data_IF_084565482900
#
_entry.id   IF_084565482900
#
_cell.length_a   1.000
_cell.length_b   1.000
_cell.length_c   1.000
_cell.angle_alpha   90.00
_cell.angle_beta   90.00
_cell.angle_gamma   90.00
#
_symmetry.space_group_name_H-M   'P 1'
#
loop_
_entity.id
_entity.type
_entity.pdbx_description
1 polymer ?
#
# COMPACT_ATOMS: atom_id res chain seq x y z
N UNK A 1 6.56 21.80 11.68
CA UNK A 1 7.48 22.29 10.59
C UNK A 1 6.61 21.04 9.10
N UNK A 2 6.15 21.64 8.18
CA UNK A 2 6.06 21.00 7.00
C UNK A 2 7.54 20.72 6.35
N UNK A 3 7.19 19.14 6.16
CA UNK A 3 8.30 18.77 5.04
C UNK A 3 7.44 17.87 3.61
N UNK A 4 8.43 18.18 2.75
CA UNK A 4 8.47 17.77 1.46
C UNK A 4 9.12 17.11 0.91
N UNK A 5 9.13 15.93 0.18
CA UNK A 5 9.82 14.80 -0.71
C UNK A 5 9.19 15.00 -1.68
N UNK A 6 10.62 15.01 -3.02
CA UNK A 6 10.77 14.54 -4.04
C UNK A 6 10.58 13.00 -4.16
N UNK A 7 9.47 12.60 -5.31
CA UNK A 7 9.52 11.31 -5.99
C UNK A 7 10.04 10.91 -7.53
N UNK A 8 10.40 9.85 -7.61
CA UNK A 8 10.75 9.56 -9.22
C UNK A 8 9.86 8.35 -9.67
N UNK A 9 9.20 8.71 -10.64
CA UNK A 9 8.03 7.18 -11.32
C UNK A 9 9.32 6.44 -11.73
N UNK A 10 8.80 4.86 -10.79
CA UNK A 10 9.54 3.56 -11.44
C UNK A 10 8.63 2.83 -12.03
N UNK A 11 7.62 2.89 -12.00
CA UNK A 11 6.74 1.70 -12.75
C UNK A 11 5.13 2.23 -12.78
N UNK A 12 4.20 2.06 -13.73
CA UNK A 12 3.04 2.20 -14.06
C UNK A 12 2.23 0.52 -13.52
N UNK A 13 1.19 0.09 -12.98
CA UNK A 13 1.00 -0.87 -12.45
C UNK A 13 -0.73 -0.81 -12.92
N UNK A 14 -1.41 -1.99 -13.42
CA UNK A 14 -2.90 -1.87 -12.86
C UNK A 14 -3.48 -1.34 -11.46
N UNK A 15 -4.74 -1.30 -11.17
CA UNK A 15 -5.62 -0.70 -10.26
C UNK A 15 -5.17 -1.91 -8.96
N UNK A 16 -5.41 -1.70 -7.95
CA UNK A 16 -5.47 -2.91 -7.07
C UNK A 16 -6.22 -2.09 -6.17
N UNK A 17 -7.36 -2.69 -6.36
CA UNK A 17 -8.45 -2.02 -5.52
C UNK A 17 -8.54 -2.18 -4.38
N UNK A 18 -8.80 -1.56 -3.20
CA UNK A 18 -8.50 -1.56 -1.50
C UNK A 18 -9.57 -2.76 -1.13
N UNK A 19 -11.05 -2.94 -1.88
CA UNK A 19 -11.76 -4.21 -1.68
C UNK A 19 -10.82 -5.56 -2.18
N UNK A 20 -9.80 -5.80 -3.23
CA UNK A 20 -9.47 -6.71 -3.71
C UNK A 20 -8.05 -7.22 -2.17
N UNK A 21 -7.61 -5.85 -2.17
CA UNK A 21 -6.05 -5.85 -0.68
C UNK A 21 -6.68 -6.48 0.92
N UNK A 22 -8.09 -5.81 1.01
CA UNK A 22 -8.81 -6.08 2.18
C UNK A 22 -9.07 -7.93 2.36
N UNK A 23 -9.07 -8.59 1.21
CA UNK A 23 -9.42 -9.81 0.98
C UNK A 23 -7.96 -11.06 1.37
N UNK A 24 -6.98 -10.10 1.18
CA UNK A 24 -5.14 -10.64 1.27
C UNK A 24 -4.93 -10.90 2.84
N UNK A 25 -5.17 -11.64 3.77
CA UNK A 25 -4.66 -12.14 5.09
C UNK A 25 -3.31 -11.23 5.35
N UNK A 26 -2.55 -11.20 4.48
CA UNK A 26 -0.73 -10.83 4.95
C UNK A 26 -0.95 -9.33 4.23
N UNK A 27 -1.79 -8.48 4.23
CA UNK A 27 -2.20 -7.36 4.31
C UNK A 27 -2.83 -6.39 5.71
N UNK A 28 -3.45 -7.88 6.26
CA UNK A 28 -4.30 -7.36 7.14
C UNK A 28 -3.89 -6.40 8.31
N UNK A 29 -2.58 -6.23 8.44
CA UNK A 29 -1.84 -5.66 9.94
C UNK A 29 -1.53 -3.79 8.64
N UNK A 30 -1.72 -3.75 7.16
CA UNK A 30 -1.51 -2.67 6.45
C UNK A 30 -1.89 -1.14 7.31
N UNK A 31 -1.95 -0.07 7.56
CA UNK A 31 -2.37 0.84 8.46
C UNK A 31 -3.27 1.03 7.14
N UNK A 32 -3.02 1.55 5.99
CA UNK A 32 -3.96 2.37 4.89
C UNK A 32 -5.40 1.30 4.83
N UNK A 33 -5.24 -0.03 5.14
CA UNK A 33 -6.45 -0.75 5.30
C UNK A 33 -7.31 -0.40 6.93
N UNK A 34 -6.74 -0.15 7.63
CA UNK A 34 -7.51 0.26 8.89
C UNK A 34 -8.97 1.37 9.06
N UNK A 35 -9.96 0.51 9.23
CA UNK A 35 -10.75 1.26 8.95
C UNK A 35 -10.59 3.07 10.16
N UNK A 36 -11.32 4.02 9.51
CA UNK A 36 -11.04 5.34 9.73
C UNK A 36 -10.09 5.77 9.76
N UNK A 37 -9.03 4.93 9.06
CA UNK A 37 -7.54 6.00 8.63
C UNK A 37 -7.18 6.89 8.08
N UNK A 38 -6.76 8.16 8.22
CA UNK A 38 -6.64 9.45 7.81
C UNK A 38 -5.23 9.84 7.79
N UNK A 39 -4.52 8.43 7.94
CA UNK A 39 -3.43 9.29 7.42
C UNK A 39 -2.84 9.19 5.96
N UNK A 40 -2.19 9.74 5.15
CA UNK A 40 -1.84 9.65 3.77
C UNK A 40 -0.67 9.35 3.47
N UNK A 41 0.48 9.37 4.57
CA UNK A 41 1.86 8.24 4.65
C UNK A 41 1.45 7.43 5.36
N UNK A 42 2.05 6.27 5.07
CA UNK A 42 1.64 4.97 6.20
C UNK A 42 2.93 4.36 5.58
N UNK A 43 3.68 3.94 6.63
CA UNK A 43 4.99 2.89 6.54
C UNK A 43 4.22 1.41 5.98
N UNK A 44 5.16 1.00 5.16
CA UNK A 44 4.85 -0.40 5.02
C UNK A 44 5.98 -1.29 5.00
N UNK A 45 5.75 -2.75 5.73
CA UNK A 45 6.64 -3.62 6.20
C UNK A 45 7.09 -4.16 4.66
N UNK A 46 8.30 -4.76 5.01
CA UNK A 46 8.85 -5.50 3.57
C UNK A 46 7.81 -6.89 3.33
N UNK A 47 7.32 -7.56 4.39
CA UNK A 47 6.12 -8.64 4.09
C UNK A 47 4.87 -7.87 3.29
N UNK A 48 4.49 -7.06 3.91
CA UNK A 48 3.40 -6.48 2.99
C UNK A 48 3.65 -5.78 1.67
N UNK A 49 4.93 -5.12 1.65
CA UNK A 49 5.21 -4.95 0.23
C UNK A 49 5.23 -6.12 -0.83
N UNK A 50 6.10 -7.02 -0.58
CA UNK A 50 5.59 -8.32 -1.27
C UNK A 50 4.43 -9.01 -1.91
N UNK A 51 3.66 -9.26 -0.84
CA UNK A 51 2.41 -9.42 -0.82
C UNK A 51 1.71 -8.25 -1.80
N UNK A 52 1.45 -7.10 -1.62
CA UNK A 52 1.29 -6.04 -2.34
C UNK A 52 1.72 -6.54 -4.47
N UNK A 53 3.05 -6.81 -3.98
CA UNK A 53 3.46 -6.86 -5.87
C UNK A 53 3.22 -8.19 -5.86
N UNK A 54 3.04 -9.40 -5.26
CA UNK A 54 2.42 -10.80 -5.62
C UNK A 54 1.64 -10.50 -6.44
N UNK A 55 0.12 -9.24 -5.64
CA UNK A 55 -1.15 -9.26 -6.28
C UNK A 55 -0.90 -8.49 -7.59
N UNK A 56 -0.07 -7.57 -7.56
CA UNK A 56 -0.14 -6.81 -9.12
C UNK A 56 0.80 -7.29 -9.97
N UNK A 57 1.72 -8.30 -10.00
CA UNK A 57 2.50 -9.09 -10.92
C UNK A 57 1.39 -10.20 -11.47
N UNK A 58 0.45 -10.37 -10.83
CA UNK A 58 -0.02 -12.11 -11.45
C UNK A 58 -1.37 -11.33 -12.58
#
# INVERSE_FOLDING_TARGET
RWVLVDVKLVKKTPLLALARMRREPQLASMRVLQRGNRLSITPVTADEWRAVLALLDA
#
